data_IF_354949240768
#
_entry.id   IF_354949240768
#
_cell.length_a   1.000
_cell.length_b   1.000
_cell.length_c   1.000
_cell.angle_alpha   90.00
_cell.angle_beta   90.00
_cell.angle_gamma   90.00
#
_symmetry.space_group_name_H-M   'P 1'
#
loop_
_entity.id
_entity.type
_entity.pdbx_description
1 polymer ?
#
# COMPACT_ATOMS: atom_id res chain seq x y z
N UNK A 1 7.24 -28.52 22.38
CA UNK A 1 7.71 -27.19 21.73
C UNK A 1 7.01 -25.74 21.60
N UNK A 2 7.91 -24.49 21.79
CA UNK A 2 7.28 -23.20 21.98
C UNK A 2 6.34 -22.72 20.32
N UNK A 3 5.00 -22.94 20.11
CA UNK A 3 4.15 -22.31 18.82
C UNK A 3 5.01 -21.08 18.46
N UNK A 4 5.54 -20.18 19.51
CA UNK A 4 6.52 -18.96 18.60
C UNK A 4 7.58 -19.67 17.87
N UNK A 5 7.89 -21.05 18.18
CA UNK A 5 9.17 -21.35 17.35
C UNK A 5 9.06 -22.32 16.41
N UNK A 6 7.67 -22.82 16.41
CA UNK A 6 7.33 -23.86 15.19
C UNK A 6 6.87 -22.38 14.23
N UNK A 7 6.55 -21.47 14.32
CA UNK A 7 6.22 -20.37 13.35
C UNK A 7 7.46 -20.09 13.15
N UNK A 8 8.52 -19.85 13.99
CA UNK A 8 10.11 -19.62 13.36
C UNK A 8 10.36 -20.32 12.40
N UNK A 9 10.04 -21.61 12.98
CA UNK A 9 10.74 -22.45 11.93
C UNK A 9 10.39 -22.83 10.66
N UNK A 10 9.24 -22.58 10.30
CA UNK A 10 8.11 -22.76 9.38
C UNK A 10 8.46 -21.73 8.41
N UNK A 11 8.86 -19.88 8.83
CA UNK A 11 9.03 -19.22 8.09
C UNK A 11 10.96 -19.04 7.83
N UNK A 12 11.37 -19.83 8.44
CA UNK A 12 12.86 -20.16 7.95
C UNK A 12 13.04 -20.89 7.00
N UNK A 13 12.08 -21.73 6.93
CA UNK A 13 11.86 -22.70 5.56
C UNK A 13 11.45 -22.44 4.42
N UNK A 14 10.26 -21.28 4.64
CA UNK A 14 9.80 -20.56 3.44
C UNK A 14 10.79 -19.97 2.93
N UNK A 15 11.61 -19.12 3.55
CA UNK A 15 12.60 -18.25 3.00
C UNK A 15 14.43 -19.09 3.04
N UNK A 16 14.54 -20.16 3.49
CA UNK A 16 15.62 -20.85 3.12
C UNK A 16 15.11 -21.61 1.54
N UNK A 17 13.51 -21.77 1.18
CA UNK A 17 13.26 -22.54 -0.23
C UNK A 17 12.45 -20.92 -1.01
N UNK A 18 12.88 -19.93 -0.50
CA UNK A 18 12.37 -18.57 -0.97
C UNK A 18 11.82 -19.08 -3.01
N UNK A 19 12.58 -19.31 -3.65
CA UNK A 19 12.33 -19.61 -4.99
C UNK A 19 11.84 -20.62 -5.61
N UNK A 20 11.60 -21.73 -4.48
CA UNK A 20 10.96 -22.87 -4.82
C UNK A 20 9.68 -23.07 -4.41
N UNK A 21 9.57 -22.37 -2.95
CA UNK A 21 8.57 -22.39 -2.30
C UNK A 21 7.00 -22.46 -3.08
N UNK A 22 5.67 -22.76 -2.89
CA UNK A 22 4.67 -22.69 -3.04
C UNK A 22 3.65 -22.50 -2.13
N UNK A 23 4.12 -22.73 -0.71
CA UNK A 23 3.05 -22.62 0.18
C UNK A 23 2.61 -21.36 0.62
N UNK A 24 3.55 -20.26 0.49
CA UNK A 24 3.03 -18.78 0.04
C UNK A 24 2.75 -18.60 -1.20
N UNK A 25 1.54 -18.48 -1.41
CA UNK A 25 1.13 -18.38 -3.06
C UNK A 25 1.76 -16.37 -2.98
N UNK A 26 1.88 -15.78 -2.36
CA UNK A 26 1.76 -14.17 -2.36
C UNK A 26 3.17 -14.53 -2.30
N UNK A 27 4.29 -14.71 -1.74
CA UNK A 27 5.52 -14.82 -1.98
C UNK A 27 6.44 -15.72 -2.79
N UNK A 28 5.93 -16.40 -3.31
CA UNK A 28 5.98 -17.16 -4.73
C UNK A 28 5.75 -16.04 -5.92
N UNK A 29 4.33 -15.43 -6.08
CA UNK A 29 3.96 -14.36 -7.30
C UNK A 29 5.56 -13.88 -7.22
N UNK A 30 5.78 -12.75 -5.84
CA UNK A 30 6.84 -12.14 -5.97
C UNK A 30 8.01 -12.42 -6.37
N UNK A 31 8.50 -13.41 -6.25
CA UNK A 31 9.44 -13.71 -6.63
C UNK A 31 9.97 -14.18 -7.61
N UNK A 32 8.96 -14.48 -8.55
CA UNK A 32 8.98 -15.15 -9.61
C UNK A 32 8.56 -13.65 -10.50
N UNK A 33 7.84 -13.04 -10.51
CA UNK A 33 7.41 -11.67 -11.14
C UNK A 33 9.21 -10.78 -10.98
N UNK A 34 9.43 -11.02 -10.02
CA UNK A 34 11.16 -10.16 -9.98
C UNK A 34 12.13 -10.83 -11.23
N UNK A 35 11.75 -12.57 -10.51
CA UNK A 35 12.88 -13.07 -12.32
C UNK A 35 12.37 -12.80 -13.45
N UNK A 36 11.43 -12.93 -13.66
CA UNK A 36 10.23 -12.35 -14.90
C UNK A 36 10.67 -10.77 -15.85
N UNK A 37 11.40 -9.92 -14.47
CA UNK A 37 11.79 -8.55 -15.11
C UNK A 37 13.48 -8.74 -14.75
N UNK A 38 14.30 -9.81 -14.71
CA UNK A 38 15.45 -10.26 -14.62
C UNK A 38 16.13 -9.68 -13.40
N UNK A 39 15.27 -9.29 -12.02
CA UNK A 39 15.30 -9.08 -11.24
C UNK A 39 15.92 -10.30 -10.23
N UNK A 40 17.07 -10.62 -9.46
CA UNK A 40 16.87 -11.25 -8.13
C UNK A 40 17.23 -11.15 -6.86
N UNK A 41 16.34 -11.89 -5.86
CA UNK A 41 16.59 -12.00 -4.34
C UNK A 41 17.84 -12.22 -4.08
N UNK A 42 18.70 -11.52 -3.59
CA UNK A 42 20.21 -11.54 -3.33
C UNK A 42 20.44 -12.19 -2.00
N UNK A 43 18.98 -11.44 -1.03
CA UNK A 43 18.97 -11.26 0.71
C UNK A 43 17.40 -11.54 0.86
N UNK A 44 17.32 -12.16 1.67
CA UNK A 44 15.35 -12.39 2.58
C UNK A 44 15.86 -12.29 4.06
N UNK A 45 15.13 -11.83 4.35
CA UNK A 45 15.62 -11.54 6.10
C UNK A 45 13.76 -11.63 6.44
N UNK A 46 13.80 -12.14 7.80
CA UNK A 46 12.26 -11.97 8.35
C UNK A 46 12.22 -11.62 9.88
N UNK A 47 11.27 -11.18 10.30
CA UNK A 47 10.82 -10.91 11.99
C UNK A 47 9.77 -11.83 11.99
N UNK A 48 9.81 -11.76 13.22
CA UNK A 48 7.95 -12.38 13.50
C UNK A 48 7.47 -11.82 15.29
N UNK A 49 6.28 -11.02 14.92
CA UNK A 49 5.86 -10.43 16.46
C UNK A 49 4.40 -11.15 16.49
N UNK A 50 4.35 -12.17 17.58
CA UNK A 50 3.20 -12.30 18.06
C UNK A 50 2.57 -11.36 18.38
N UNK A 51 1.15 -11.27 18.34
CA UNK A 51 0.57 -9.85 19.18
C UNK A 51 -1.36 -10.76 19.77
N UNK A 52 -1.62 -11.42 19.13
CA UNK A 52 -2.42 -12.29 19.97
C UNK A 52 -2.54 -13.79 19.91
N UNK A 53 -2.82 -14.34 21.16
CA UNK A 53 -2.72 -15.67 21.34
C UNK A 53 -4.34 -16.51 21.95
N UNK A 54 -4.65 -17.28 21.71
CA UNK A 54 -5.93 -18.28 21.98
C UNK A 54 -5.50 -19.68 22.16
N UNK A 55 -5.77 -20.30 23.17
CA UNK A 55 -5.50 -21.66 23.16
C UNK A 55 -6.98 -22.33 23.63
N UNK A 56 -7.37 -23.08 22.63
CA UNK A 56 -8.36 -23.87 23.39
C UNK A 56 -8.13 -25.49 23.37
N UNK A 57 -8.04 -25.80 24.39
CA UNK A 57 -8.42 -27.89 24.19
C UNK A 57 -6.97 -27.95 23.51
N UNK A 58 -6.79 -28.93 22.35
CA UNK A 58 -5.41 -29.42 21.68
C UNK A 58 -5.11 -28.72 20.49
N UNK A 59 -6.18 -26.96 20.23
CA UNK A 59 -5.74 -26.57 19.30
C UNK A 59 -5.41 -24.94 19.79
N UNK A 60 -4.56 -24.21 19.20
CA UNK A 60 -4.00 -23.03 19.04
C UNK A 60 -4.07 -22.11 18.29
N UNK A 61 -4.63 -20.54 18.16
CA UNK A 61 -4.14 -19.51 17.43
C UNK A 61 -3.40 -18.98 17.80
N UNK A 62 -2.68 -18.35 16.52
CA UNK A 62 -1.73 -16.99 16.55
C UNK A 62 -2.09 -16.23 15.72
N UNK A 63 -2.09 -14.66 16.16
CA UNK A 63 -2.02 -13.88 15.33
C UNK A 63 -0.83 -13.10 15.40
N UNK A 64 -0.42 -12.96 14.37
CA UNK A 64 1.79 -11.73 14.21
C UNK A 64 1.72 -11.14 13.16
N UNK A 65 2.41 -10.04 13.40
CA UNK A 65 3.28 -9.20 12.57
C UNK A 65 4.45 -10.01 11.82
N UNK A 66 4.44 -9.84 10.37
CA UNK A 66 5.35 -10.52 9.46
C UNK A 66 6.07 -9.35 8.84
N UNK A 67 7.47 -8.90 9.47
CA UNK A 67 8.10 -8.01 9.03
C UNK A 67 9.18 -8.86 7.93
N UNK A 68 8.81 -8.54 6.75
CA UNK A 68 9.96 -9.34 5.74
C UNK A 68 10.85 -8.28 4.90
N UNK A 69 12.07 -8.21 4.58
CA UNK A 69 13.01 -7.13 3.76
C UNK A 69 13.91 -8.09 3.15
N UNK A 70 13.46 -7.50 1.34
CA UNK A 70 14.04 -8.29 0.05
C UNK A 70 15.22 -7.32 0.08
N UNK A 71 16.20 -7.80 0.02
CA UNK A 71 17.60 -7.61 -0.87
C UNK A 71 17.35 -7.91 -2.28
N UNK A 72 17.02 -6.94 -3.39
CA UNK A 72 16.91 -6.88 -4.96
C UNK A 72 17.70 -6.85 -5.36
N UNK A 73 18.39 -7.46 -6.37
CA UNK A 73 19.56 -6.80 -7.32
C UNK A 73 18.75 -6.45 -8.32
N UNK A 74 18.71 -5.61 -9.03
CA UNK A 74 18.24 -4.54 -10.39
C UNK A 74 19.61 -4.49 -11.23
N UNK A 75 19.41 -5.04 -12.21
CA UNK A 75 21.03 -5.25 -12.80
C UNK A 75 22.00 -4.85 -12.29
N UNK A 76 22.74 -3.43 -12.32
CA UNK A 76 24.02 -3.45 -11.42
C UNK A 76 23.43 -2.23 -10.21
N UNK A 77 22.41 -2.04 -9.81
CA UNK A 77 22.03 -1.46 -8.54
C UNK A 77 21.07 -2.34 -7.51
N UNK A 78 21.22 -2.20 -6.39
CA UNK A 78 20.41 -2.91 -5.81
C UNK A 78 19.23 -2.00 -4.66
N UNK A 79 18.02 -2.59 -4.27
CA UNK A 79 17.34 -1.91 -3.41
C UNK A 79 16.46 -3.09 -2.64
N UNK A 80 16.49 -2.53 -1.45
CA UNK A 80 15.45 -2.86 -0.51
C UNK A 80 13.98 -2.35 -0.59
N UNK A 81 13.30 -3.90 -0.99
CA UNK A 81 11.68 -3.82 -0.81
C UNK A 81 11.41 -4.58 0.91
N UNK A 82 10.38 -3.92 1.70
CA UNK A 82 10.23 -4.01 2.46
C UNK A 82 8.69 -4.22 2.81
N UNK A 83 8.14 -5.00 3.85
CA UNK A 83 6.68 -5.42 4.15
C UNK A 83 6.55 -5.62 5.25
N UNK A 84 5.00 -5.14 6.29
CA UNK A 84 4.46 -5.43 7.26
C UNK A 84 3.35 -6.07 6.89
N UNK A 85 3.47 -7.42 7.89
CA UNK A 85 2.17 -8.43 6.74
C UNK A 85 1.47 -9.11 8.18
N UNK A 86 -0.20 -8.82 8.18
CA UNK A 86 -0.57 -9.71 9.36
C UNK A 86 -0.75 -11.07 9.13
N UNK A 87 -0.16 -11.99 9.80
CA UNK A 87 -0.34 -13.35 9.65
C UNK A 87 -1.50 -13.94 10.93
N UNK A 88 -1.94 -15.68 10.33
CA UNK A 88 -2.67 -15.90 11.46
C UNK A 88 -1.86 -17.66 11.50
N UNK A 89 -1.26 -18.11 12.51
CA UNK A 89 -0.95 -19.77 12.52
C UNK A 89 -1.75 -20.31 13.16
N UNK A 90 -2.68 -21.66 12.60
CA UNK A 90 -3.53 -22.42 13.68
C UNK A 90 -2.14 -23.44 13.78
N UNK A 91 -2.18 -24.09 15.45
CA UNK A 91 -1.54 -24.75 15.07
C UNK A 91 -2.26 -26.37 16.28
N UNK A 92 -2.14 -27.52 15.53
CA UNK A 92 -2.92 -28.81 16.96
C UNK A 92 -1.84 -29.66 17.17
N UNK A 93 -1.80 -29.96 18.32
CA UNK A 93 -0.45 -30.53 19.05
C UNK A 93 1.14 -30.23 18.95
N UNK A 94 0.64 -28.73 18.85
CA UNK A 94 2.18 -28.39 18.50
C UNK A 94 2.92 -28.23 16.76
N UNK A 95 1.75 -28.38 16.20
CA UNK A 95 2.05 -28.70 14.36
C UNK A 95 1.02 -27.91 14.00
N UNK A 96 1.93 -26.60 12.91
CA UNK A 96 1.10 -25.58 12.13
C UNK A 96 0.31 -26.80 11.41
N UNK A 97 -1.03 -26.72 11.23
CA UNK A 97 -2.52 -27.25 10.67
C UNK A 97 -2.54 -25.95 9.55
N UNK A 98 -2.71 -24.80 9.79
CA UNK A 98 -2.96 -23.75 9.07
C UNK A 98 -2.51 -23.03 8.98
N UNK A 99 -1.45 -22.15 8.03
CA UNK A 99 -1.27 -20.63 7.85
C UNK A 99 -1.40 -19.83 6.89
N UNK A 100 -1.47 -18.46 7.18
CA UNK A 100 -1.96 -17.51 6.13
C UNK A 100 -1.26 -16.19 6.63
N UNK A 101 -1.13 -15.34 5.49
CA UNK A 101 -0.69 -14.05 5.59
C UNK A 101 -1.94 -13.43 4.22
N UNK A 102 -2.20 -11.84 4.95
CA UNK A 102 -3.04 -10.82 4.32
C UNK A 102 -1.93 -10.03 3.94
N UNK A 103 -2.27 -9.71 2.43
CA UNK A 103 -0.90 -8.80 2.07
C UNK A 103 -1.62 -7.55 1.90
N UNK A 104 -3.01 -7.32 1.69
CA UNK A 104 -4.07 -6.24 2.21
C UNK A 104 -5.17 -6.38 2.89
N UNK A 105 -5.68 -5.91 3.58
CA UNK A 105 -7.08 -5.83 4.11
C UNK A 105 -8.15 -6.69 3.39
N UNK A 106 -9.14 -7.67 3.99
CA UNK A 106 -10.22 -7.52 3.07
C UNK A 106 -11.29 -6.40 2.85
N UNK A 107 -11.44 -5.90 1.78
CA UNK A 107 -12.58 -4.71 2.01
C UNK A 107 -13.70 -5.27 2.70
N UNK A 108 -14.11 -5.30 3.61
CA UNK A 108 -15.61 -5.60 4.17
C UNK A 108 -16.78 -4.97 3.33
N UNK A 109 -17.63 -5.02 2.04
CA UNK A 109 -18.84 -4.40 1.36
C UNK A 109 -19.73 -3.92 2.58
N UNK A 110 -19.24 -2.73 3.34
CA UNK A 110 -20.61 -1.92 4.51
C UNK A 110 -20.15 -1.08 5.06
N UNK A 111 -20.35 0.21 4.39
CA UNK A 111 -20.24 1.04 4.97
C UNK A 111 -19.33 2.39 4.19
N UNK A 112 -19.46 2.79 3.51
CA UNK A 112 -18.74 3.91 2.88
C UNK A 112 -19.56 4.60 1.87
N UNK A 113 -20.23 6.44 2.32
CA UNK A 113 -20.98 7.11 1.12
C UNK A 113 -20.01 7.16 0.18
N UNK A 114 -20.33 7.00 -1.09
CA UNK A 114 -20.27 7.33 -2.33
C UNK A 114 -20.61 8.58 -2.74
N UNK A 115 -20.28 9.64 -2.27
CA UNK A 115 -20.05 10.97 -2.75
C UNK A 115 -19.39 10.93 -3.65
N UNK A 116 -20.27 10.81 -5.12
CA UNK A 116 -19.58 11.28 -6.48
C UNK A 116 -19.29 12.55 -6.43
N UNK A 117 -18.20 13.35 -6.50
CA UNK A 117 -17.93 14.42 -6.61
C UNK A 117 -18.53 15.46 -7.94
N UNK A 118 -19.80 16.13 -7.14
CA UNK A 118 -20.27 17.03 -7.80
C UNK A 118 -19.58 18.52 -7.85
N UNK A 119 -18.70 18.78 -8.87
CA UNK A 119 -18.05 19.76 -9.17
C UNK A 119 -18.94 20.46 -9.58
N UNK A 120 -19.72 21.71 -9.09
CA UNK A 120 -21.12 22.47 -9.60
C UNK A 120 -20.29 24.02 -9.66
N UNK A 121 -19.45 24.30 -9.36
CA UNK A 121 -18.53 25.41 -9.80
C UNK A 121 -17.72 26.29 -10.10
N UNK A 122 -17.15 26.90 -11.47
CA UNK A 122 -16.10 27.12 -12.11
C UNK A 122 -15.22 28.29 -11.55
N UNK A 123 -13.88 27.55 -10.61
CA UNK A 123 -13.48 28.60 -10.38
C UNK A 123 -11.76 28.34 -10.67
N UNK A 124 -11.46 29.10 -11.49
CA UNK A 124 -9.72 28.83 -12.48
C UNK A 124 -9.12 28.95 -11.07
N UNK A 125 -8.40 27.84 -10.21
CA UNK A 125 -7.80 27.41 -9.47
C UNK A 125 -6.22 28.14 -9.53
N UNK A 126 -5.63 28.89 -9.03
CA UNK A 126 -3.76 29.14 -9.63
C UNK A 126 -3.27 27.89 -9.11
N UNK A 127 -2.17 28.16 -10.47
CA UNK A 127 -1.04 27.03 -10.41
C UNK A 127 -0.21 27.03 -9.03
N UNK A 128 -0.26 25.71 -8.47
CA UNK A 128 0.48 25.50 -6.94
C UNK A 128 1.72 24.66 -7.79
N UNK A 129 2.86 24.94 -6.76
CA UNK A 129 4.04 24.09 -6.54
C UNK A 129 3.98 23.19 -5.66
N UNK A 130 4.49 21.76 -6.45
CA UNK A 130 4.59 20.63 -5.73
C UNK A 130 5.85 20.39 -5.67
N UNK A 131 6.36 20.26 -4.28
CA UNK A 131 7.83 19.75 -3.78
C UNK A 131 7.90 17.73 -3.61
N UNK A 132 7.52 17.63 -4.98
CA UNK A 132 7.93 16.10 -4.95
C UNK A 132 8.91 14.94 -4.20
N UNK A 133 9.88 15.85 -3.44
CA UNK A 133 11.47 15.31 -2.75
C UNK A 133 10.88 15.32 -1.24
N UNK A 134 10.17 16.11 -0.84
CA UNK A 134 9.40 16.60 0.70
C UNK A 134 8.36 15.31 0.21
N UNK A 135 7.62 15.32 -0.31
CA UNK A 135 5.99 14.37 -0.39
C UNK A 135 7.14 12.59 -0.96
N UNK A 136 8.08 12.52 -1.56
CA UNK A 136 8.95 11.02 -1.08
C UNK A 136 9.53 10.81 0.47
N UNK A 137 10.26 12.02 0.42
CA UNK A 137 10.73 12.07 2.02
C UNK A 137 10.00 11.49 3.03
N UNK A 138 8.47 12.43 2.97
CA UNK A 138 7.77 11.94 3.83
C UNK A 138 7.29 10.63 3.75
N UNK A 139 6.92 10.09 2.51
CA UNK A 139 6.64 8.61 2.62
C UNK A 139 7.74 7.48 2.64
N UNK A 140 8.98 7.64 2.88
CA UNK A 140 10.30 7.23 3.40
C UNK A 140 10.40 6.77 4.72
N UNK A 141 9.65 8.10 5.23
CA UNK A 141 9.99 8.31 7.06
C UNK A 141 9.15 7.40 7.46
N UNK A 142 7.95 7.45 7.03
CA UNK A 142 6.65 7.24 7.51
C UNK A 142 6.07 5.70 7.10
N UNK A 143 6.82 4.54 6.27
CA UNK A 143 6.10 3.49 5.44
C UNK A 143 6.29 2.85 6.75
N UNK A 144 6.23 2.52 7.93
CA UNK A 144 6.23 1.38 8.83
C UNK A 144 6.08 1.85 9.53
N UNK A 145 5.45 3.31 9.78
CA UNK A 145 4.96 3.90 11.19
C UNK A 145 3.87 5.03 11.10
N UNK A 146 3.18 5.67 11.93
CA UNK A 146 2.16 6.37 11.79
C UNK A 146 2.18 7.73 12.13
N UNK A 147 2.27 8.69 11.45
CA UNK A 147 2.18 10.60 12.11
C UNK A 147 1.46 10.72 13.14
N UNK A 148 1.97 10.99 14.59
CA UNK A 148 0.75 11.29 15.44
C UNK A 148 0.15 12.98 15.23
N UNK A 149 0.83 13.11 14.50
CA UNK A 149 -0.01 14.75 13.49
C UNK A 149 -1.42 14.73 12.65
N UNK A 150 -1.30 13.33 12.47
CA UNK A 150 -2.63 12.76 11.93
C UNK A 150 -3.47 11.77 12.24
N UNK A 151 -4.61 11.82 12.54
CA UNK A 151 -5.36 10.42 12.89
C UNK A 151 -5.33 9.11 12.29
N UNK A 152 -4.96 8.25 12.49
CA UNK A 152 -4.84 6.78 12.57
C UNK A 152 -6.18 6.32 12.24
N UNK A 153 -6.12 5.56 10.77
CA UNK A 153 -7.46 4.76 10.61
C UNK A 153 -6.83 3.29 10.15
N UNK A 154 -8.05 2.39 10.44
CA UNK A 154 -7.46 0.81 10.13
C UNK A 154 -7.41 0.75 8.99
N UNK A 155 -7.64 1.58 7.78
CA UNK A 155 -7.49 1.77 5.94
C UNK A 155 -7.14 2.94 5.85
N UNK A 156 -6.25 2.64 5.88
CA UNK A 156 -5.06 3.87 5.98
C UNK A 156 -4.36 4.44 4.65
N UNK A 157 -4.04 3.81 3.44
CA UNK A 157 -3.70 4.16 2.36
C UNK A 157 -3.76 5.19 2.09
N UNK A 158 -5.01 5.58 1.98
CA UNK A 158 -5.75 7.14 1.51
C UNK A 158 -5.34 8.28 2.37
N UNK A 159 -4.94 7.84 3.43
CA UNK A 159 -5.07 9.30 4.43
C UNK A 159 -3.22 9.57 4.77
N UNK A 160 -2.47 8.25 4.29
CA UNK A 160 -0.62 8.22 4.15
C UNK A 160 -0.67 9.24 2.97
N UNK A 161 -1.60 8.72 2.07
CA UNK A 161 -1.01 9.42 0.51
C UNK A 161 -1.42 11.13 0.27
N UNK A 162 -2.81 11.12 1.40
CA UNK A 162 -3.14 12.50 1.46
C UNK A 162 -1.67 13.29 2.49
N UNK A 163 -1.02 12.63 3.19
CA UNK A 163 -0.24 13.11 4.33
C UNK A 163 0.75 13.30 3.74
N UNK A 164 1.67 12.48 2.74
CA UNK A 164 2.50 12.68 1.49
C UNK A 164 2.64 13.39 0.57
N UNK A 165 1.20 13.92 -0.11
CA UNK A 165 0.98 14.95 -0.69
C UNK A 165 0.98 16.16 -0.19
N UNK A 166 0.48 16.28 1.06
CA UNK A 166 0.44 17.44 1.66
C UNK A 166 1.97 17.77 2.30
N UNK A 167 2.60 16.77 2.69
CA UNK A 167 4.24 17.32 3.13
C UNK A 167 4.94 17.85 1.63
N UNK A 168 4.49 17.78 0.40
CA UNK A 168 4.64 18.10 -0.83
C UNK A 168 4.62 19.16 -1.27
N UNK A 169 3.68 19.86 -0.15
CA UNK A 169 2.99 21.57 -0.35
C UNK A 169 1.40 21.47 -1.05
N UNK A 170 0.71 20.24 -1.62
CA UNK A 170 -0.25 20.71 -2.03
C UNK A 170 -1.48 21.14 -1.03
N UNK A 171 -1.93 22.35 -1.54
CA UNK A 171 -3.03 23.24 -1.20
C UNK A 171 -4.28 22.60 -1.15
N UNK A 172 -5.19 22.68 0.29
CA UNK A 172 -6.32 22.29 0.33
C UNK A 172 -7.45 23.16 -0.20
N UNK A 173 -8.77 22.68 -0.01
CA UNK A 173 -9.87 23.47 -0.17
C UNK A 173 -10.94 22.47 0.17
N UNK A 174 -12.16 23.22 0.33
CA UNK A 174 -13.78 22.69 0.25
C UNK A 174 -13.97 22.33 2.26
N UNK A 175 -13.02 23.34 2.68
CA UNK A 175 -13.83 23.35 4.04
C UNK A 175 -15.33 23.75 4.40
N UNK A 176 -15.80 23.53 5.16
CA UNK A 176 -15.83 22.20 6.28
C UNK A 176 -16.21 21.23 5.38
N UNK A 177 -17.44 20.90 4.52
CA UNK A 177 -17.84 20.28 3.79
C UNK A 177 -17.20 18.98 3.17
N UNK A 178 -17.41 17.86 4.47
CA UNK A 178 -16.79 16.74 3.74
C UNK A 178 -16.68 15.98 2.27
N UNK A 179 -17.80 16.04 1.84
CA UNK A 179 -17.85 15.84 0.15
C UNK A 179 -17.26 16.59 -0.72
N UNK A 180 -16.46 17.41 -0.21
CA UNK A 180 -15.73 19.23 -1.09
C UNK A 180 -14.35 18.96 -1.10
N UNK A 181 -13.57 19.37 -1.68
CA UNK A 181 -12.22 19.51 -2.20
C UNK A 181 -11.69 18.67 -1.30
N UNK A 182 -10.20 18.64 -0.83
CA UNK A 182 -9.31 17.69 -0.02
C UNK A 182 -8.58 18.90 0.93
N UNK A 183 -8.91 18.05 2.00
CA UNK A 183 -8.64 18.85 3.65
C UNK A 183 -8.27 17.93 4.59
N UNK A 184 -7.19 18.34 5.65
CA UNK A 184 -7.71 17.98 6.88
C UNK A 184 -7.25 18.85 8.14
N UNK A 185 -8.51 18.84 9.35
CA UNK A 185 -7.58 19.90 10.34
C UNK A 185 -7.72 19.93 11.57
N UNK A 186 -7.23 18.24 11.93
CA UNK A 186 -6.72 17.16 12.97
C UNK A 186 -7.91 16.68 13.86
N UNK A 187 -8.92 17.52 13.21
CA UNK A 187 -10.51 17.17 13.93
C UNK A 187 -11.68 16.44 13.05
N UNK A 188 -11.28 17.11 12.01
CA UNK A 188 -12.55 16.32 10.76
C UNK A 188 -11.30 16.42 9.27
N UNK A 189 -11.98 15.80 8.30
CA UNK A 189 -11.14 15.68 7.08
C UNK A 189 -12.49 15.37 6.02
N UNK A 190 -11.79 15.97 4.23
CA UNK A 190 -13.04 15.92 3.15
C UNK A 190 -13.06 14.08 3.19
N UNK A 191 -13.81 13.41 2.49
CA UNK A 191 -13.77 11.82 2.24
C UNK A 191 -12.15 11.50 1.18
N UNK A 192 -12.00 12.77 -0.01
CA UNK A 192 -10.86 12.36 -0.52
C UNK A 192 -9.72 12.44 0.51
N UNK A 193 -9.74 12.99 1.56
CA UNK A 193 -8.78 12.85 1.89
C UNK A 193 -8.07 11.71 2.76
N UNK A 194 -9.24 10.25 3.03
CA UNK A 194 -9.44 9.32 3.89
C UNK A 194 -9.81 8.06 3.11
N UNK A 195 -10.34 7.90 2.20
CA UNK A 195 -11.22 7.17 1.13
C UNK A 195 -10.87 7.14 -0.01
N UNK A 196 -10.52 6.04 -0.69
CA UNK A 196 -9.39 5.47 -1.39
C UNK A 196 -9.97 5.56 -3.09
N UNK A 197 -11.46 5.29 -2.94
CA UNK A 197 -12.54 5.89 -4.05
C UNK A 197 -12.77 7.16 -4.05
N UNK A 198 -13.02 8.23 -3.13
CA UNK A 198 -12.83 9.28 -3.02
C UNK A 198 -12.32 10.25 -3.72
N UNK A 199 -10.68 10.20 -3.33
CA UNK A 199 -9.19 10.38 -3.57
C UNK A 199 -9.22 10.44 -5.06
N UNK A 200 -9.35 8.96 -5.94
CA UNK A 200 -9.73 8.93 -7.44
C UNK A 200 -10.92 9.76 -8.04
N UNK A 201 -11.38 9.91 -7.46
CA UNK A 201 -12.33 10.74 -8.16
C UNK A 201 -12.16 12.64 -7.99
N UNK A 202 -11.75 12.79 -6.82
CA UNK A 202 -11.31 14.21 -6.93
C UNK A 202 -9.84 14.35 -7.41
N UNK A 203 -9.00 13.35 -7.94
CA UNK A 203 -7.67 13.63 -8.46
C UNK A 203 -8.36 13.65 -10.12
N UNK A 204 -8.86 12.92 -10.61
CA UNK A 204 -9.64 12.93 -11.97
C UNK A 204 -10.18 14.46 -12.30
N UNK A 205 -11.35 14.65 -11.29
CA UNK A 205 -11.87 16.14 -11.54
C UNK A 205 -11.23 17.61 -11.12
N UNK A 206 -10.54 17.39 -10.06
CA UNK A 206 -10.43 18.64 -9.50
C UNK A 206 -9.59 19.52 -10.37
N UNK A 207 -10.36 20.56 -10.62
CA UNK A 207 -9.76 21.96 -10.79
C UNK A 207 -9.25 23.01 -10.15
N UNK A 208 -9.24 22.65 -8.44
CA UNK A 208 -8.72 24.01 -7.74
C UNK A 208 -8.21 23.14 -6.70
N UNK A 209 -6.90 23.93 -6.17
CA UNK A 209 -6.00 23.34 -4.85
C UNK A 209 -5.19 21.95 -5.65
N UNK A 210 -4.79 20.90 -4.79
CA UNK A 210 -4.63 19.63 -5.26
C UNK A 210 -5.04 19.16 -6.90
N UNK A 211 -4.37 19.26 -7.68
CA UNK A 211 -4.67 19.18 -9.15
C UNK A 211 -3.96 17.59 -9.46
N UNK A 212 -4.13 16.96 -10.54
CA UNK A 212 -3.87 15.75 -11.28
C UNK A 212 -3.91 15.79 -12.76
N UNK A 213 -3.02 15.40 -13.44
CA UNK A 213 -2.95 14.95 -15.10
C UNK A 213 -3.09 12.94 -14.46
N UNK A 214 -4.23 12.96 -15.33
CA UNK A 214 -4.32 11.60 -15.31
C UNK A 214 -3.27 10.63 -16.73
N UNK A 215 -2.54 9.94 -16.38
CA UNK A 215 -2.15 9.04 -17.75
C UNK A 215 -2.36 7.73 -17.85
N UNK A 216 -2.20 7.13 -19.16
CA UNK A 216 -2.24 5.81 -19.32
C UNK A 216 -1.32 5.03 -19.23
N UNK A 217 0.20 4.87 -18.96
CA UNK A 217 0.36 4.00 -18.19
C UNK A 217 1.70 4.54 -17.11
N UNK A 218 2.10 3.50 -16.46
CA UNK A 218 2.65 3.37 -15.08
C UNK A 218 3.87 3.75 -15.48
N UNK A 219 4.85 3.99 -16.22
CA UNK A 219 6.05 4.33 -16.64
C UNK A 219 5.90 5.63 -16.83
N UNK A 220 5.28 6.17 -16.95
CA UNK A 220 4.97 7.72 -17.17
C UNK A 220 5.10 8.74 -15.94
N UNK A 221 4.88 7.88 -15.06
CA UNK A 221 4.98 8.29 -13.37
C UNK A 221 6.32 8.71 -12.64
N UNK A 222 6.28 9.39 -11.94
CA UNK A 222 7.73 9.54 -11.76
C UNK A 222 7.89 10.08 -10.17
N UNK A 223 8.78 9.82 -9.10
CA UNK A 223 8.23 9.88 -7.25
C UNK A 223 7.87 11.11 -7.41
N UNK A 224 6.78 10.67 -6.21
CA UNK A 224 5.51 11.77 -5.74
C UNK A 224 4.35 12.14 -6.37
N UNK A 225 3.94 10.81 -7.51
CA UNK A 225 2.97 10.31 -8.18
C UNK A 225 2.16 9.53 -7.84
N UNK A 226 0.93 9.66 -8.13
CA UNK A 226 -0.21 8.21 -6.96
C UNK A 226 -0.28 7.39 -8.25
N UNK A 227 -0.96 6.43 -7.76
CA UNK A 227 -1.76 5.00 -8.21
C UNK A 227 -2.83 4.64 -7.49
N UNK A 228 -4.17 4.45 -7.96
CA UNK A 228 -4.88 4.51 -7.37
C UNK A 228 -5.41 2.73 -8.12
N UNK A 229 -6.49 1.96 -7.14
CA UNK A 229 -6.32 0.23 -7.52
C UNK A 229 -7.74 0.36 -7.41
N UNK A 230 -8.16 -0.34 -8.33
CA UNK A 230 -9.32 -1.28 -8.19
C UNK A 230 -9.45 -2.69 -8.59
N UNK A 231 -9.66 -3.41 -7.27
CA UNK A 231 -8.92 -4.53 -7.39
C UNK A 231 -9.41 -5.65 -7.98
N UNK A 232 -10.79 -5.46 -7.85
CA UNK A 232 -11.65 -6.70 -8.74
C UNK A 232 -12.60 -6.19 -9.83
N UNK A 233 -12.27 -4.93 -10.43
CA UNK A 233 -13.11 -4.53 -11.82
C UNK A 233 -13.75 -3.69 -11.68
N UNK A 234 -14.92 -3.16 -10.85
CA UNK A 234 -16.01 -3.04 -10.33
C UNK A 234 -16.15 -1.71 -10.40
N UNK A 235 -15.32 -0.77 -10.67
CA UNK A 235 -15.15 0.50 -10.25
C UNK A 235 -14.81 1.30 -9.66
N UNK A 236 -15.30 0.81 -8.21
CA UNK A 236 -14.58 1.31 -6.84
C UNK A 236 -13.37 1.08 -6.64
N UNK A 237 -12.60 1.84 -6.39
CA UNK A 237 -10.89 2.33 -5.74
C UNK A 237 -10.88 1.55 -4.50
N UNK A 238 -10.12 0.89 -4.19
CA UNK A 238 -9.97 0.21 -2.89
C UNK A 238 -8.79 0.90 -2.50
N UNK A 239 -7.33 1.17 -3.05
CA UNK A 239 -5.94 1.28 -2.79
C UNK A 239 -5.85 2.80 -3.32
N UNK A 240 -4.59 3.11 -2.46
CA UNK A 240 -3.64 4.12 -3.12
C UNK A 240 -2.42 3.67 -2.95
N UNK A 241 -1.59 3.64 -3.30
CA UNK A 241 -0.15 4.23 -3.68
C UNK A 241 0.82 5.07 -4.06
N UNK A 242 1.86 5.90 -3.19
CA UNK A 242 2.74 6.91 -3.51
C UNK A 242 4.12 6.27 -4.73
N UNK A 243 4.69 6.41 -5.60
CA UNK A 243 5.28 6.32 -6.41
C UNK A 243 6.83 6.81 -5.45
N UNK A 244 7.88 6.30 -4.94
CA UNK A 244 8.61 6.73 -4.68
C UNK A 244 10.28 6.30 -4.99
N UNK A 245 9.95 5.83 -6.18
CA UNK A 245 11.34 5.05 -6.66
C UNK A 245 10.95 4.79 -7.94
N UNK A 246 11.83 4.65 -9.13
CA UNK A 246 12.07 3.83 -10.07
C UNK A 246 12.75 2.26 -10.57
N UNK A 247 12.43 0.79 -10.54
CA UNK A 247 13.15 0.37 -11.01
C UNK A 247 14.32 0.70 -12.26
N UNK A 248 14.98 -0.18 -13.31
CA UNK A 248 15.77 -0.57 -14.25
C UNK A 248 15.38 -0.33 -15.50
N UNK A 249 14.18 -0.71 -15.11
CA UNK A 249 12.75 -0.79 -16.27
C UNK A 249 12.77 0.17 -16.50
N UNK A 250 12.45 1.15 -15.24
CA UNK A 250 11.74 2.50 -15.68
C UNK A 250 10.19 2.47 -14.94
N UNK A 251 9.87 1.45 -14.72
CA UNK A 251 8.40 1.18 -13.48
C UNK A 251 8.48 1.78 -11.91
N UNK A 252 7.38 2.08 -11.92
CA UNK A 252 7.43 2.28 -10.38
C UNK A 252 7.37 1.28 -9.34
N UNK A 253 8.01 1.84 -8.30
CA UNK A 253 8.34 1.54 -6.99
C UNK A 253 7.68 1.94 -6.41
N UNK A 254 6.62 1.64 -5.80
CA UNK A 254 5.91 1.97 -4.58
C UNK A 254 5.69 2.39 -2.75
N UNK A 255 5.16 3.06 -2.29
CA UNK A 255 5.35 2.95 -0.54
C UNK A 255 3.37 3.14 -0.25
N UNK A 256 2.84 2.01 0.38
CA UNK A 256 1.61 2.51 0.98
C UNK A 256 1.51 1.85 2.14
N UNK A 257 0.62 2.31 3.03
CA UNK A 257 -0.24 1.93 3.85
C UNK A 257 -1.69 0.73 4.11
N UNK A 258 -2.09 0.47 5.34
CA UNK A 258 -3.47 -0.65 5.04
C UNK A 258 -2.24 -1.85 5.18
N UNK A 259 -1.39 -1.94 4.93
CA UNK A 259 -0.28 -3.09 4.41
C UNK A 259 1.15 -2.09 4.33
N UNK A 260 1.40 -2.08 5.35
CA UNK A 260 2.89 -1.63 5.14
C UNK A 260 3.67 -1.69 4.22
N UNK A 261 3.96 -1.07 3.17
CA UNK A 261 4.78 -1.10 2.15
C UNK A 261 5.86 -0.65 1.71
N UNK A 262 7.11 -0.59 1.51
CA UNK A 262 8.39 0.09 0.92
C UNK A 262 9.10 -0.49 -0.61
N UNK A 263 9.52 0.12 -1.32
CA UNK A 263 9.58 0.10 -2.68
C UNK A 263 8.91 -1.31 -3.43
N UNK A 264 7.78 -1.54 -3.04
CA UNK A 264 7.23 -2.75 -3.75
C UNK A 264 6.87 -2.65 -5.02
N UNK A 265 6.92 -3.28 -5.82
CA UNK A 265 6.47 -3.00 -7.72
C UNK A 265 4.96 -2.50 -7.55
N UNK A 266 4.83 -1.45 -8.63
CA UNK A 266 3.32 -0.68 -8.76
C UNK A 266 2.40 -1.95 -9.18
N UNK A 267 2.39 -3.25 -9.48
CA UNK A 267 1.94 -4.31 -10.10
C UNK A 267 1.00 -4.39 -9.15
N UNK A 268 1.34 -4.85 -8.18
CA UNK A 268 0.52 -5.76 -7.25
C UNK A 268 0.22 -6.74 -7.58
N UNK A 269 0.35 -7.36 -8.45
CA UNK A 269 0.16 -8.95 -8.60
C UNK A 269 0.71 -9.91 -8.05
N UNK A 270 1.24 -9.71 -6.61
CA UNK A 270 1.69 -10.53 -5.73
C UNK A 270 0.64 -10.89 -4.31
N UNK A 271 -0.79 -9.38 -4.60
CA UNK A 271 -1.55 -9.09 -3.38
C UNK A 271 -1.99 -10.05 -3.52
N UNK A 272 -2.73 -10.09 -2.75
CA UNK A 272 -3.87 -11.10 -1.77
C UNK A 272 -4.98 -10.85 -2.38
N UNK A 273 -5.36 -9.74 -2.64
CA UNK A 273 -6.40 -8.69 -3.34
C UNK A 273 -6.39 -8.97 -4.82
N UNK A 274 -5.61 -9.19 -5.27
CA UNK A 274 -5.26 -9.20 -6.72
C UNK A 274 -6.59 -10.18 -7.51
N UNK A 275 -7.10 -9.27 -8.62
CA UNK A 275 -7.57 -10.08 -9.52
C UNK A 275 -7.40 -9.90 -11.13
N UNK A 276 -7.57 -11.07 -12.27
CA UNK A 276 -7.29 -10.43 -13.19
C UNK A 276 -7.95 -9.14 -13.76
N UNK A 277 -9.23 -8.98 -12.98
CA UNK A 277 -10.01 -7.56 -13.52
C UNK A 277 -9.37 -6.63 -12.88
N UNK A 278 -8.39 -6.43 -12.36
CA UNK A 278 -7.83 -5.49 -11.36
C UNK A 278 -7.36 -3.89 -12.57
N UNK A 279 -8.11 -2.70 -12.08
CA UNK A 279 -7.44 -1.41 -12.91
C UNK A 279 -6.96 -0.34 -12.58
N UNK A 280 -6.31 0.41 -12.87
CA UNK A 280 -5.18 1.80 -12.35
C UNK A 280 -5.92 2.53 -12.60
N UNK A 281 -5.62 3.49 -12.05
CA UNK A 281 -5.39 5.07 -12.24
C UNK A 281 -4.08 5.50 -12.22
N UNK A 282 -3.66 6.14 -12.87
CA UNK A 282 -1.95 6.77 -12.42
C UNK A 282 -1.81 8.26 -12.83
N UNK A 283 -1.81 9.26 -11.73
CA UNK A 283 -1.70 10.22 -12.10
C UNK A 283 -0.82 11.28 -11.38
N UNK A 284 -0.08 12.26 -12.41
CA UNK A 284 1.13 12.63 -12.40
C UNK A 284 0.76 13.91 -11.30
N UNK A 285 0.96 14.38 -10.03
CA UNK A 285 0.49 15.29 -9.27
C UNK A 285 0.90 16.70 -9.44
N UNK A 286 0.30 17.55 -9.36
CA UNK A 286 0.76 19.19 -9.60
C UNK A 286 1.47 18.71 -11.36
N UNK A 287 0.65 19.99 -11.94
CA UNK A 287 0.76 20.34 -13.77
C UNK A 287 1.04 21.59 -13.50
#
# INVERSE_FOLDING_TARGET
>A
MNPTHQLQTYWQRIIDRLVDQEEEQWLHKKVRGLEERGHRVERATFRIKPYHRIAYDRKESIRYMLFLSLLIKDGKKVYMEEGIYEGLALLERNEIIHQSVSTEAPYTSGLSPSAEFVEKEERKGTPFSYNRREAVRYAERWWDSYNSAYKHFDLDCTNYISQCLRAGGAPTWGLPNRARGWWYTGKNWSYSWAVANSLRWYLSGSRQGLTAKEVSSADQLTPGDVICYDFEGDGRFDHNTIVVKKDSDGMPLVNAHTTNSRHRYWAYEDSTAYTPNIKYKFFIIGG
#
